data_IF_605993850732
#
_entry.id   IF_605993850732
#
_cell.length_a   1.000
_cell.length_b   1.000
_cell.length_c   1.000
_cell.angle_alpha   90.00
_cell.angle_beta   90.00
_cell.angle_gamma   90.00
#
_symmetry.space_group_name_H-M   'P 1'
#
loop_
_entity.id
_entity.type
_entity.pdbx_description
1 polymer ?
#
# COMPACT_ATOMS: atom_id res chain seq x y z
N UNK A 1 -30.01 -24.06 41.19
CA UNK A 1 -29.96 -22.44 40.95
C UNK A 1 -27.93 -22.25 40.76
N UNK A 2 -27.47 -23.27 41.60
CA UNK A 2 -25.58 -22.67 42.06
C UNK A 2 -24.73 -23.13 40.24
N UNK A 3 -25.40 -24.22 39.80
CA UNK A 3 -24.69 -24.66 38.15
C UNK A 3 -25.62 -23.78 37.48
N UNK A 4 -26.53 -23.51 36.84
CA UNK A 4 -26.99 -22.33 35.93
C UNK A 4 -26.20 -20.94 36.38
N UNK A 5 -26.02 -20.78 37.26
CA UNK A 5 -24.93 -19.12 37.81
C UNK A 5 -23.91 -19.22 37.49
N UNK A 6 -23.38 -20.66 37.60
CA UNK A 6 -21.87 -20.69 37.74
C UNK A 6 -21.60 -21.39 35.83
N UNK A 7 -22.44 -21.88 35.12
CA UNK A 7 -22.41 -21.87 33.38
C UNK A 7 -22.63 -20.77 32.82
N UNK A 8 -23.38 -19.85 33.80
CA UNK A 8 -23.60 -18.48 32.88
C UNK A 8 -22.86 -17.52 32.64
N UNK A 9 -21.58 -17.56 33.99
CA UNK A 9 -20.61 -16.99 34.21
C UNK A 9 -19.34 -17.28 33.26
N UNK A 10 -19.49 -18.58 33.36
CA UNK A 10 -18.69 -19.02 32.41
C UNK A 10 -18.94 -18.95 31.30
N UNK A 11 -19.47 -19.43 30.64
CA UNK A 11 -20.06 -18.43 29.58
C UNK A 11 -19.81 -17.58 28.81
N UNK A 12 -20.02 -16.18 29.87
CA UNK A 12 -19.95 -14.99 29.95
C UNK A 12 -18.58 -14.07 29.85
N UNK A 13 -17.56 -14.91 30.48
CA UNK A 13 -16.14 -14.93 30.58
C UNK A 13 -15.90 -15.39 28.84
N UNK A 14 -16.07 -16.36 28.71
CA UNK A 14 -15.84 -17.05 27.21
C UNK A 14 -15.63 -16.25 25.82
N UNK A 15 -17.31 -15.82 26.23
CA UNK A 15 -17.97 -14.90 25.24
C UNK A 15 -17.28 -13.34 25.03
N UNK A 16 -16.61 -12.79 26.47
CA UNK A 16 -16.12 -11.45 26.02
C UNK A 16 -14.80 -11.87 25.41
N UNK A 17 -14.02 -13.01 26.12
CA UNK A 17 -12.42 -13.69 25.43
C UNK A 17 -12.47 -13.09 24.09
N UNK A 18 -13.12 -14.20 23.45
CA UNK A 18 -13.69 -14.33 22.07
C UNK A 18 -13.87 -13.13 21.41
N UNK A 19 -14.87 -12.15 22.20
CA UNK A 19 -14.89 -10.99 21.26
C UNK A 19 -13.48 -10.21 21.34
N UNK A 20 -12.66 -10.04 22.20
CA UNK A 20 -11.84 -9.55 22.07
C UNK A 20 -10.60 -10.11 21.62
N UNK A 21 -10.39 -11.16 21.42
CA UNK A 21 -9.57 -11.71 20.39
C UNK A 21 -9.68 -11.33 18.99
N UNK A 22 -11.00 -11.72 18.58
CA UNK A 22 -11.66 -10.71 16.94
C UNK A 22 -11.22 -9.53 17.00
N UNK A 23 -11.67 -9.09 18.21
CA UNK A 23 -10.90 -7.18 18.06
C UNK A 23 -9.64 -7.38 18.06
N UNK A 24 -8.91 -7.55 18.27
CA UNK A 24 -7.12 -7.67 17.97
C UNK A 24 -7.01 -8.07 16.89
N UNK A 25 -7.57 -9.22 16.16
CA UNK A 25 -7.05 -9.46 15.26
C UNK A 25 -7.69 -8.58 14.00
N UNK A 26 -8.84 -8.11 14.12
CA UNK A 26 -9.39 -7.06 13.40
C UNK A 26 -8.58 -5.38 13.61
N UNK A 27 -7.88 -5.02 14.55
CA UNK A 27 -7.47 -4.12 14.82
C UNK A 27 -5.71 -4.04 14.02
N UNK A 28 -5.46 -5.41 14.10
CA UNK A 28 -3.81 -5.51 13.44
C UNK A 28 -3.96 -5.57 12.04
N UNK A 29 -4.90 -6.79 11.47
CA UNK A 29 -5.62 -6.35 10.08
C UNK A 29 -5.84 -5.32 9.65
N UNK A 30 -6.31 -4.13 10.39
CA UNK A 30 -7.23 -2.88 9.81
C UNK A 30 -5.21 -1.95 9.66
N UNK A 31 -4.64 -2.08 10.73
CA UNK A 31 -3.27 -1.38 10.58
C UNK A 31 -2.44 -2.12 9.64
N UNK A 32 -2.35 -2.96 8.96
CA UNK A 32 -1.92 -3.38 7.75
C UNK A 32 -2.09 -3.04 6.73
N UNK A 33 -3.48 -2.96 6.84
CA UNK A 33 -3.92 -2.52 5.46
C UNK A 33 -3.86 -1.01 5.52
N UNK A 34 -4.04 -0.14 6.58
CA UNK A 34 -3.53 0.86 6.29
C UNK A 34 -2.03 1.58 5.50
N UNK A 35 -1.14 0.57 6.47
CA UNK A 35 0.51 0.81 6.58
C UNK A 35 0.30 0.26 4.94
N UNK A 36 0.13 -1.00 4.12
CA UNK A 36 0.06 -1.20 2.98
C UNK A 36 -0.60 0.21 1.73
N UNK A 37 -1.49 0.77 1.90
CA UNK A 37 -2.14 1.63 1.31
C UNK A 37 -0.87 2.95 1.18
N UNK A 38 -0.64 3.44 2.35
CA UNK A 38 1.17 4.06 2.71
C UNK A 38 1.27 3.83 1.52
N UNK A 39 2.06 2.76 1.69
CA UNK A 39 3.20 2.35 1.08
C UNK A 39 2.79 2.37 -0.29
N UNK A 40 1.76 1.89 -0.59
CA UNK A 40 1.42 2.05 -2.16
C UNK A 40 1.08 3.45 -2.95
N UNK A 41 0.76 4.28 -2.15
CA UNK A 41 0.52 5.40 -2.54
C UNK A 41 1.86 6.51 -2.25
N UNK A 42 2.80 6.08 -1.73
CA UNK A 42 3.89 6.51 -1.80
C UNK A 42 4.94 6.07 -3.19
N UNK A 43 4.82 4.30 -2.94
CA UNK A 43 5.43 3.95 -4.71
C UNK A 43 4.99 4.27 -5.94
N UNK A 44 3.54 4.70 -6.02
CA UNK A 44 3.19 4.82 -7.24
C UNK A 44 3.42 6.55 -7.22
N UNK A 45 3.39 7.40 -6.56
CA UNK A 45 4.37 9.06 -6.64
C UNK A 45 5.94 8.87 -7.20
N UNK A 46 6.63 8.24 -6.52
CA UNK A 46 7.76 7.96 -6.85
C UNK A 46 8.35 7.21 -8.18
N UNK A 47 7.27 5.96 -8.84
CA UNK A 47 7.01 6.05 -9.86
C UNK A 47 6.86 6.94 -11.03
N UNK A 48 5.66 7.71 -10.48
CA UNK A 48 5.28 8.60 -11.82
C UNK A 48 6.65 10.01 -11.87
N UNK A 49 7.41 9.96 -10.80
CA UNK A 49 8.23 11.05 -10.73
C UNK A 49 9.35 10.50 -11.00
N UNK A 50 9.66 8.85 -11.47
CA UNK A 50 11.15 8.41 -12.35
C UNK A 50 10.97 8.25 -13.69
N UNK A 51 8.73 8.05 -13.83
CA UNK A 51 8.75 8.15 -15.31
C UNK A 51 8.57 9.48 -16.27
N UNK A 52 8.27 10.22 -15.00
CA UNK A 52 8.21 11.68 -16.12
C UNK A 52 9.43 11.88 -17.20
N UNK A 53 9.07 12.78 -18.03
CA UNK A 53 10.22 13.31 -18.79
C UNK A 53 10.88 14.28 -18.48
N UNK A 54 10.27 14.92 -17.82
CA UNK A 54 11.01 16.47 -16.64
C UNK A 54 12.20 16.07 -16.02
N UNK A 55 11.97 14.36 -15.17
CA UNK A 55 12.73 13.90 -14.41
C UNK A 55 13.86 13.12 -14.95
N UNK A 56 13.20 12.79 -16.32
CA UNK A 56 14.42 11.41 -16.94
C UNK A 56 15.04 12.24 -17.88
N UNK A 57 14.61 13.57 -18.87
CA UNK A 57 15.39 14.08 -19.86
C UNK A 57 17.23 14.45 -19.01
N UNK A 58 17.02 15.15 -17.95
CA UNK A 58 18.66 15.46 -17.26
C UNK A 58 19.40 14.44 -17.55
N UNK A 59 18.54 13.74 -16.89
CA UNK A 59 19.14 12.10 -16.94
C UNK A 59 19.71 10.92 -18.15
N UNK A 60 19.01 11.35 -18.87
CA UNK A 60 19.11 10.96 -20.23
C UNK A 60 20.36 11.91 -21.05
N UNK A 61 19.52 13.14 -20.91
CA UNK A 61 21.21 14.04 -21.65
C UNK A 61 22.40 13.94 -20.71
N UNK A 62 22.49 14.30 -19.69
CA UNK A 62 23.88 14.26 -19.27
C UNK A 62 24.74 12.71 -18.63
N UNK A 63 23.87 12.52 -18.57
CA UNK A 63 24.19 10.32 -18.20
C UNK A 63 24.60 9.69 -19.40
N UNK A 64 23.89 9.98 -20.39
CA UNK A 64 23.69 8.97 -21.91
C UNK A 64 24.25 9.73 -23.07
N UNK A 65 24.27 11.08 -22.48
CA UNK A 65 24.36 12.07 -23.66
C UNK A 65 23.92 11.86 -24.82
N UNK A 66 22.35 11.68 -24.53
CA UNK A 66 21.21 12.01 -25.39
C UNK A 66 20.64 12.97 -25.51
N UNK A 67 20.37 13.21 -27.17
CA UNK A 67 19.98 14.68 -27.60
C UNK A 67 18.76 14.46 -28.43
N UNK A 68 17.85 15.21 -28.56
CA UNK A 68 16.89 15.77 -29.46
C UNK A 68 17.57 15.53 -31.01
N UNK A 69 16.69 14.28 -31.56
CA UNK A 69 17.06 14.37 -32.80
C UNK A 69 16.71 15.30 -33.67
N UNK A 70 17.10 15.81 -35.02
CA UNK A 70 17.33 16.91 -36.18
C UNK A 70 15.95 16.67 -36.48
N UNK A 71 15.68 17.65 -37.28
CA UNK A 71 14.02 17.38 -38.19
C UNK A 71 14.09 16.08 -39.29
N UNK A 72 15.74 15.98 -39.64
CA UNK A 72 16.20 14.93 -40.84
C UNK A 72 16.02 13.76 -40.53
N UNK A 73 15.81 13.47 -38.84
CA UNK A 73 16.03 12.17 -38.26
C UNK A 73 14.33 11.60 -38.08
N UNK A 74 13.77 12.29 -38.52
CA UNK A 74 11.99 11.94 -37.59
C UNK A 74 11.72 11.87 -39.08
N UNK A 75 11.20 10.18 -38.73
CA UNK A 75 10.35 9.54 -40.04
C UNK A 75 8.67 9.46 -39.12
N UNK A 76 7.97 9.94 -40.07
CA UNK A 76 6.56 9.42 -39.65
C UNK A 76 5.89 8.20 -40.12
N UNK A 77 5.41 7.69 -39.44
CA UNK A 77 4.71 6.37 -40.36
C UNK A 77 3.07 6.12 -40.26
N UNK A 78 2.38 6.01 -41.54
CA UNK A 78 1.19 6.30 -42.27
C UNK A 78 0.43 5.50 -41.02
#
# INVERSE_FOLDING_TARGET
>A
MLFLFMGSSIGYVWSNFEKTQIGYTLSDLKRDEMRLEANNSKLRLELAFLKSPQNLEPRAVKKLGLRQPSAEQIITLP
#
